data_IF_074456654919
#
_entry.id   IF_074456654919
#
_cell.length_a   1.000
_cell.length_b   1.000
_cell.length_c   1.000
_cell.angle_alpha   90.00
_cell.angle_beta   90.00
_cell.angle_gamma   90.00
#
_symmetry.space_group_name_H-M   'P 1'
#
loop_
_entity.id
_entity.type
_entity.pdbx_description
1 polymer ?
#
# COMPACT_ATOMS: atom_id res chain seq x y z
N UNK A 1 -7.28 9.83 -32.27
CA UNK A 1 -7.09 9.76 -31.11
C UNK A 1 -5.68 9.42 -30.39
N UNK A 2 -5.04 9.65 -29.64
CA UNK A 2 -4.09 9.03 -28.71
C UNK A 2 -3.94 7.77 -28.21
N UNK A 3 -3.75 7.10 -28.31
CA UNK A 3 -3.87 5.77 -27.73
C UNK A 3 -3.71 5.95 -26.49
N UNK A 4 -4.44 5.47 -25.58
CA UNK A 4 -4.07 5.78 -23.93
C UNK A 4 -3.48 4.31 -23.73
N UNK A 5 -2.75 5.54 -22.53
CA UNK A 5 -1.61 4.65 -21.89
C UNK A 5 -2.94 3.76 -20.47
N UNK A 6 -2.54 2.49 -20.62
CA UNK A 6 -3.37 1.55 -19.25
C UNK A 6 -2.09 1.15 -19.13
N UNK A 7 -2.11 0.57 -17.99
CA UNK A 7 -1.37 0.10 -16.25
C UNK A 7 -2.17 -1.56 -16.43
N UNK A 8 -1.23 -1.86 -17.38
CA UNK A 8 -1.44 -4.01 -17.24
C UNK A 8 -1.60 -4.62 -15.78
N UNK A 9 -2.20 -5.70 -15.61
CA UNK A 9 -2.31 -6.40 -14.43
C UNK A 9 -0.63 -6.60 -14.31
N UNK A 10 0.20 -6.64 -15.15
CA UNK A 10 1.94 -7.66 -14.61
C UNK A 10 2.05 -5.82 -14.27
N UNK A 11 1.91 -4.94 -14.29
CA UNK A 11 2.24 -3.74 -13.53
C UNK A 11 2.01 -3.36 -12.51
N UNK A 12 0.26 -4.09 -12.41
CA UNK A 12 -0.81 -3.89 -11.02
C UNK A 12 0.03 -4.86 -10.00
N UNK A 13 0.49 -6.13 -10.70
CA UNK A 13 1.30 -7.01 -9.57
C UNK A 13 2.45 -6.16 -9.22
N UNK A 14 3.30 -5.63 -9.78
CA UNK A 14 4.85 -5.06 -9.26
C UNK A 14 4.57 -4.12 -8.03
N UNK A 15 3.34 -3.19 -8.97
CA UNK A 15 3.05 -2.90 -7.29
C UNK A 15 2.66 -2.91 -6.00
N UNK A 16 1.75 -4.50 -6.34
CA UNK A 16 1.46 -5.16 -5.21
C UNK A 16 2.77 -5.38 -4.68
N UNK A 17 3.48 -6.27 -5.34
CA UNK A 17 4.86 -6.94 -4.88
C UNK A 17 5.63 -5.58 -3.56
N UNK A 18 6.19 -4.59 -4.62
CA UNK A 18 6.49 -3.78 -4.04
C UNK A 18 5.99 -3.36 -2.60
N UNK A 19 4.25 -2.89 -2.35
CA UNK A 19 3.67 -2.59 -0.83
C UNK A 19 4.16 -3.44 0.11
N UNK A 20 4.40 -5.13 -0.30
CA UNK A 20 4.67 -5.02 0.73
C UNK A 20 5.94 -4.51 1.80
N UNK A 21 6.53 -3.63 0.81
CA UNK A 21 7.81 -3.18 1.84
C UNK A 21 7.09 -1.37 2.18
N UNK A 22 6.05 -1.55 2.33
CA UNK A 22 5.34 -0.11 2.67
C UNK A 22 5.95 0.45 4.02
N UNK A 23 5.98 -0.63 4.74
CA UNK A 23 6.97 0.12 6.29
C UNK A 23 8.02 0.09 6.23
N UNK A 24 9.12 -0.45 5.27
CA UNK A 24 10.44 -1.20 5.11
C UNK A 24 11.21 0.56 5.22
N UNK A 25 10.95 1.90 5.44
CA UNK A 25 11.33 3.15 5.10
C UNK A 25 10.75 3.87 6.23
N UNK A 26 10.57 3.54 6.94
CA UNK A 26 9.29 4.39 8.21
C UNK A 26 10.36 5.84 8.83
N UNK A 27 9.60 6.94 8.60
CA UNK A 27 10.86 8.03 9.17
C UNK A 27 9.72 9.32 10.17
N UNK A 28 9.92 9.84 11.17
CA UNK A 28 9.46 10.94 11.68
C UNK A 28 8.97 11.87 11.06
N UNK A 29 9.68 12.39 9.82
CA UNK A 29 9.16 13.39 8.92
C UNK A 29 8.09 13.24 8.29
N UNK A 30 7.71 11.81 7.47
CA UNK A 30 6.54 11.88 6.84
C UNK A 30 6.00 10.37 6.83
N UNK A 31 6.45 9.60 7.67
CA UNK A 31 5.73 8.21 8.22
C UNK A 31 6.14 7.30 7.08
N UNK A 32 4.89 6.71 6.39
CA UNK A 32 5.66 5.69 5.16
C UNK A 32 5.77 6.46 3.67
N UNK A 33 6.15 7.40 3.47
CA UNK A 33 5.60 8.03 2.27
C UNK A 33 7.15 7.44 1.21
N UNK A 34 8.16 6.87 2.10
CA UNK A 34 9.46 6.36 1.09
C UNK A 34 8.75 4.73 0.39
N UNK A 35 8.05 4.30 1.34
CA UNK A 35 7.67 3.04 1.31
C UNK A 35 6.77 2.92 -0.21
N UNK A 36 5.57 3.99 0.14
CA UNK A 36 4.78 4.21 -0.70
C UNK A 36 5.51 4.47 -1.93
N UNK A 37 5.92 5.57 -2.17
CA UNK A 37 6.89 6.13 -3.45
C UNK A 37 7.13 5.13 -3.90
N UNK A 38 7.91 4.46 -3.52
CA UNK A 38 8.63 3.06 -4.10
C UNK A 38 7.88 2.06 -4.65
N UNK A 39 6.77 1.82 -3.86
CA UNK A 39 5.65 0.99 -4.44
C UNK A 39 5.18 1.40 -6.05
N UNK A 40 5.21 3.05 -6.00
CA UNK A 40 4.49 3.15 -7.32
C UNK A 40 5.26 3.65 -8.62
N UNK A 41 6.25 3.36 -8.13
CA UNK A 41 7.65 3.13 -9.33
C UNK A 41 7.26 2.78 -10.56
N UNK A 42 7.17 1.62 -10.27
CA UNK A 42 6.71 0.77 -11.68
C UNK A 42 5.85 0.94 -12.53
N UNK A 43 4.70 1.77 -11.91
CA UNK A 43 3.81 2.25 -12.69
C UNK A 43 4.11 3.99 -13.23
N UNK A 44 4.32 4.84 -12.45
CA UNK A 44 5.25 5.59 -12.54
C UNK A 44 6.16 5.71 -14.01
N UNK A 45 7.00 4.82 -13.94
CA UNK A 45 7.61 4.22 -15.28
C UNK A 45 7.03 3.78 -16.78
N UNK A 46 6.06 3.76 -16.12
CA UNK A 46 4.84 3.21 -17.24
C UNK A 46 3.84 4.21 -18.16
N UNK A 47 3.43 5.17 -17.27
CA UNK A 47 2.53 6.47 -17.07
C UNK A 47 3.85 7.73 -17.48
N UNK A 48 5.17 7.75 -17.66
CA UNK A 48 5.41 8.98 -17.93
C UNK A 48 6.99 8.58 -18.31
N UNK A 49 6.97 9.15 -19.59
CA UNK A 49 8.63 8.75 -19.70
C UNK A 49 9.71 9.27 -20.44
N UNK A 50 9.39 10.78 -19.93
CA UNK A 50 10.63 11.68 -19.38
C UNK A 50 10.89 11.48 -17.96
N UNK A 51 12.35 12.03 -17.48
CA UNK A 51 12.91 11.59 -16.78
C UNK A 51 11.91 12.95 -15.34
N UNK A 52 11.52 13.84 -15.97
CA UNK A 52 11.33 15.17 -15.34
C UNK A 52 9.65 14.72 -14.32
N UNK A 53 8.82 14.51 -15.66
CA UNK A 53 7.41 14.23 -15.18
C UNK A 53 7.40 12.99 -14.41
N UNK A 54 8.33 11.91 -14.33
CA UNK A 54 8.63 10.68 -13.28
C UNK A 54 9.53 11.52 -11.98
N UNK A 55 10.07 12.63 -11.75
CA UNK A 55 10.38 13.57 -11.08
C UNK A 55 9.63 14.03 -10.30
N UNK A 56 8.37 14.54 -10.83
CA UNK A 56 7.19 15.14 -10.27
C UNK A 56 6.56 14.50 -9.90
N UNK A 57 6.08 13.43 -10.58
CA UNK A 57 5.43 11.78 -9.83
C UNK A 57 5.87 11.95 -8.46
N UNK A 58 7.01 11.56 -8.44
CA UNK A 58 8.01 10.96 -6.82
C UNK A 58 7.85 12.01 -6.36
N UNK A 59 7.90 13.09 -6.76
CA UNK A 59 8.05 14.53 -5.42
C UNK A 59 6.45 14.31 -4.80
N UNK A 60 6.01 14.33 -5.72
CA UNK A 60 4.01 14.28 -4.90
C UNK A 60 3.80 13.17 -4.16
N UNK A 61 4.68 11.76 -4.58
CA UNK A 61 4.27 10.69 -3.83
C UNK A 61 5.47 10.55 -2.43
N UNK A 62 6.17 11.29 -2.43
CA UNK A 62 6.72 11.57 -1.64
C UNK A 62 6.09 12.54 -0.24
N UNK A 63 4.93 12.70 -0.71
CA UNK A 63 4.42 13.58 0.30
C UNK A 63 4.01 12.90 1.55
N UNK A 64 3.36 13.41 2.82
CA UNK A 64 2.92 12.81 4.15
C UNK A 64 2.16 11.31 3.66
N UNK A 65 2.23 10.05 3.87
CA UNK A 65 1.30 9.27 3.90
C UNK A 65 1.50 8.28 5.32
N UNK A 66 -0.04 7.83 5.85
CA UNK A 66 0.09 7.11 7.04
C UNK A 66 -0.96 6.57 6.98
N UNK A 67 -0.85 5.07 7.19
CA UNK A 67 -2.34 4.49 7.06
C UNK A 67 -1.95 2.95 7.78
N UNK A 68 -2.54 2.02 7.98
CA UNK A 68 -2.61 0.48 8.14
C UNK A 68 -2.03 0.22 6.89
N UNK A 69 -1.24 -0.77 6.82
CA UNK A 69 -0.53 -1.30 5.44
C UNK A 69 -1.09 -2.35 4.99
N UNK A 70 -1.94 -3.07 5.20
CA UNK A 70 -2.43 -4.18 4.85
C UNK A 70 -4.05 -3.64 3.87
N UNK A 71 -4.58 -2.50 4.60
CA UNK A 71 -5.61 -1.25 4.00
C UNK A 71 -5.21 -0.02 3.14
N UNK A 72 -3.67 -0.78 3.02
CA UNK A 72 -3.09 0.68 1.94
C UNK A 72 -3.44 0.44 0.31
N UNK A 73 -3.92 -0.86 0.37
CA UNK A 73 -4.02 -1.09 -0.85
C UNK A 73 -5.29 -0.58 -1.94
N UNK A 74 -6.25 -0.49 -1.03
CA UNK A 74 -7.67 0.33 -1.78
C UNK A 74 -7.00 1.59 -2.21
N UNK A 75 -6.14 2.42 -1.65
CA UNK A 75 -5.78 3.69 -1.40
C UNK A 75 -4.87 3.75 -2.82
N UNK A 76 -3.96 2.85 -2.80
CA UNK A 76 -3.14 2.43 -4.05
C UNK A 76 -3.64 2.56 -5.41
N UNK A 77 -4.25 2.00 -5.25
CA UNK A 77 -6.03 1.58 -6.66
C UNK A 77 -6.24 2.69 -7.27
N UNK A 78 -6.26 3.24 -6.47
CA UNK A 78 -7.47 4.85 -6.46
C UNK A 78 -6.39 6.17 -7.02
N UNK A 79 -5.33 5.46 -6.40
CA UNK A 79 -4.19 6.75 -6.65
C UNK A 79 -3.73 6.09 -8.20
N UNK A 80 -3.38 5.03 -8.52
CA UNK A 80 -3.04 4.26 -9.93
C UNK A 80 -3.81 4.96 -10.60
N UNK A 81 -4.90 4.78 -10.59
CA UNK A 81 -6.64 5.30 -11.19
C UNK A 81 -6.03 6.82 -11.95
N UNK A 82 -5.91 7.26 -10.82
CA UNK A 82 -6.26 8.61 -10.96
C UNK A 82 -4.56 9.17 -11.45
N UNK A 83 -3.52 8.67 -11.17
CA UNK A 83 -2.30 8.79 -12.30
C UNK A 83 -2.55 8.19 -13.54
N UNK A 84 -2.87 7.08 -13.62
CA UNK A 84 -3.54 6.95 -14.88
C UNK A 84 -4.41 8.04 -16.43
N UNK A 85 -5.22 8.66 -15.49
CA UNK A 85 -6.13 9.35 -16.06
C UNK A 85 -5.31 10.91 -15.88
N UNK A 86 -4.63 11.17 -15.18
CA UNK A 86 -3.70 12.15 -16.06
C UNK A 86 -2.74 12.03 -16.35
N UNK A 87 -1.65 11.21 -16.70
CA UNK A 87 -1.49 10.46 -17.79
C UNK A 87 -1.55 10.16 -19.20
N UNK A 88 -3.08 10.17 -18.90
CA UNK A 88 -3.21 10.23 -20.13
C UNK A 88 -4.21 11.38 -20.67
N UNK A 89 -4.04 12.64 -20.08
CA UNK A 89 -4.17 13.68 -20.52
C UNK A 89 -5.64 15.05 -19.67
N UNK A 90 -6.14 14.03 -18.64
CA UNK A 90 -7.14 14.86 -18.08
C UNK A 90 -7.00 15.57 -17.21
N UNK A 91 -6.92 16.75 -17.01
CA UNK A 91 -6.04 18.17 -16.02
C UNK A 91 -7.03 17.64 -14.47
N UNK A 92 -5.72 17.14 -14.14
CA UNK A 92 -6.20 16.29 -12.20
C UNK A 92 -5.06 17.40 -11.79
N UNK A 93 -5.38 18.24 -10.66
CA UNK A 93 -4.06 18.38 -9.75
C UNK A 93 -3.76 17.64 -8.81
N UNK A 94 -2.47 17.79 -8.54
CA UNK A 94 -1.62 17.28 -8.10
C UNK A 94 -1.85 17.29 -6.66
N UNK A 95 -2.78 18.13 -5.85
CA UNK A 95 -3.21 18.73 -4.73
C UNK A 95 -4.66 17.65 -4.52
N UNK A 96 -5.38 17.61 -5.80
CA UNK A 96 -6.47 16.71 -5.90
C UNK A 96 -5.94 15.19 -5.60
N UNK A 97 -5.03 14.54 -6.14
CA UNK A 97 -4.42 13.34 -5.72
C UNK A 97 -3.83 12.81 -4.33
N UNK A 98 -3.54 13.98 -3.98
CA UNK A 98 -2.84 14.25 -2.59
C UNK A 98 -4.18 13.95 -1.48
N UNK A 99 -5.23 14.83 -2.12
CA UNK A 99 -6.55 15.29 -1.14
C UNK A 99 -7.29 13.79 -0.64
N UNK A 100 -7.09 13.40 -2.12
CA UNK A 100 -7.91 11.89 -2.21
C UNK A 100 -7.70 10.86 -1.20
N UNK A 101 -5.72 11.13 -1.06
CA UNK A 101 -5.22 10.47 -0.35
C UNK A 101 -5.26 10.21 1.00
N UNK A 102 -4.72 11.66 1.45
CA UNK A 102 -5.44 12.04 2.94
C UNK A 102 -6.78 11.61 3.85
N UNK A 103 -7.67 11.81 2.64
CA UNK A 103 -9.26 11.64 2.55
C UNK A 103 -9.11 10.18 3.44
N UNK A 104 -8.63 9.52 2.75
CA UNK A 104 -8.83 7.95 2.70
C UNK A 104 -8.05 7.17 3.96
N UNK A 105 -6.73 7.94 4.01
CA UNK A 105 -5.78 7.67 4.88
C UNK A 105 -6.44 7.17 6.64
N UNK A 106 -6.95 8.87 7.26
CA UNK A 106 -8.04 8.24 8.16
C UNK A 106 -9.00 7.63 8.49
N UNK A 107 -9.85 7.15 8.01
CA UNK A 107 -10.88 6.12 7.89
C UNK A 107 -9.97 4.94 7.75
N UNK A 108 -9.36 4.85 7.12
CA UNK A 108 -8.30 3.40 6.79
C UNK A 108 -7.44 2.87 7.76
N UNK A 109 -6.72 4.09 8.21
CA UNK A 109 -6.29 3.69 9.64
C UNK A 109 -7.01 3.21 10.72
N UNK A 110 -8.02 3.93 11.02
CA UNK A 110 -9.00 3.95 12.25
C UNK A 110 -9.65 2.63 12.43
N UNK A 111 -9.64 2.13 10.86
CA UNK A 111 -10.38 0.44 11.07
C UNK A 111 -9.27 -0.30 10.86
N UNK A 112 -8.37 0.05 10.39
CA UNK A 112 -7.35 -1.55 10.32
C UNK A 112 -6.64 -1.71 11.68
N UNK A 113 -6.30 -0.60 12.46
CA UNK A 113 -5.86 -0.62 13.42
C UNK A 113 -6.23 -1.62 14.59
N UNK A 114 -7.45 -1.04 14.76
CA UNK A 114 -8.37 -1.99 15.40
C UNK A 114 -8.60 -3.68 15.30
N UNK A 115 -8.79 -3.90 13.72
CA UNK A 115 -9.06 -4.73 13.22
C UNK A 115 -8.02 -5.93 13.44
N UNK A 116 -6.66 -5.42 12.69
CA UNK A 116 -5.45 -6.16 12.37
C UNK A 116 -4.33 -6.30 13.93
N UNK A 117 -4.13 -5.10 14.09
CA UNK A 117 -3.17 -5.40 15.77
C UNK A 117 -3.80 -5.26 16.59
N UNK A 118 -4.87 -4.82 16.64
CA UNK A 118 -5.33 -5.70 18.24
C UNK A 118 -6.17 -6.62 18.58
N UNK A 119 -7.24 -7.15 17.15
CA UNK A 119 -8.17 -8.26 17.28
C UNK A 119 -7.32 -9.68 16.99
N UNK A 120 -7.10 -9.28 15.19
CA UNK A 120 -6.59 -10.43 14.57
C UNK A 120 -5.11 -11.00 15.08
N UNK A 121 -4.24 -10.23 15.27
CA UNK A 121 -2.84 -10.38 16.00
C UNK A 121 -2.95 -10.93 17.22
N UNK A 122 -3.33 -10.19 17.91
CA UNK A 122 -3.58 -10.83 19.80
C UNK A 122 -4.40 -12.14 19.85
N UNK A 123 -5.24 -11.90 18.69
CA UNK A 123 -6.01 -13.69 19.02
C UNK A 123 -5.26 -14.67 17.92
N UNK A 124 -4.72 -14.57 17.02
CA UNK A 124 -3.62 -15.34 16.20
C UNK A 124 -2.24 -15.80 17.41
N UNK A 125 -2.07 -15.33 18.15
CA UNK A 125 -0.94 -15.13 19.00
C UNK A 125 -0.98 -15.54 19.71
N UNK A 126 -2.65 -15.37 20.62
CA UNK A 126 -2.91 -16.02 22.08
C UNK A 126 -3.16 -17.44 21.90
N UNK A 127 -3.61 -17.56 20.93
CA UNK A 127 -4.25 -19.01 20.16
C UNK A 127 -2.50 -20.28 20.03
N UNK A 128 -1.95 -19.71 19.35
CA UNK A 128 -0.32 -19.84 18.37
C UNK A 128 0.12 -19.82 19.81
N UNK A 129 0.22 -18.90 20.71
CA UNK A 129 1.39 -19.26 22.21
C UNK A 129 0.67 -20.47 23.05
N UNK A 130 -0.78 -20.22 23.35
CA UNK A 130 -1.23 -21.58 24.09
C UNK A 130 -0.63 -23.31 23.26
N UNK A 131 -0.93 -23.12 22.39
CA UNK A 131 -0.39 -24.56 21.98
C UNK A 131 0.87 -24.15 21.68
N UNK A 132 1.97 -23.70 22.11
CA UNK A 132 3.40 -23.81 21.85
C UNK A 132 3.80 -23.76 23.08
N UNK A 133 3.07 -23.58 24.26
CA UNK A 133 3.10 -23.51 25.90
C UNK A 133 3.07 -25.28 26.12
N UNK A 134 1.94 -25.63 25.03
CA UNK A 134 2.13 -27.33 25.30
C UNK A 134 3.00 -27.91 24.51
N UNK A 135 4.26 -26.96 24.11
CA UNK A 135 5.21 -28.07 23.33
C UNK A 135 4.72 -28.91 22.07
N UNK A 136 3.24 -28.36 21.40
CA UNK A 136 2.75 -28.51 20.35
C UNK A 136 3.58 -27.47 18.42
N UNK A 137 4.32 -27.94 18.25
CA UNK A 137 4.58 -27.17 17.06
C UNK A 137 3.69 -26.58 15.87
N UNK A 138 2.32 -27.08 15.90
CA UNK A 138 1.07 -26.51 15.30
C UNK A 138 1.11 -24.56 15.71
N UNK A 139 1.18 -24.43 17.13
CA UNK A 139 1.49 -22.99 17.54
C UNK A 139 1.74 -22.03 16.51
N UNK A 140 3.33 -22.13 16.49
CA UNK A 140 3.93 -21.30 15.57
C UNK A 140 3.39 -21.07 14.72
N UNK A 141 3.23 -22.35 13.30
CA UNK A 141 2.59 -22.65 12.23
C UNK A 141 1.27 -21.97 12.36
N UNK A 142 0.46 -22.49 12.66
CA UNK A 142 -1.39 -21.78 12.64
C UNK A 142 -0.62 -20.05 13.02
N UNK A 143 0.15 -19.41 13.68
CA UNK A 143 0.67 -18.41 13.80
C UNK A 143 0.64 -17.90 12.58
N UNK A 144 2.07 -18.10 11.90
CA UNK A 144 2.44 -17.75 10.83
C UNK A 144 1.82 -18.25 9.51
N UNK A 145 1.16 -19.24 9.33
CA UNK A 145 0.19 -19.47 8.16
C UNK A 145 -1.34 -18.75 8.27
N UNK A 146 -1.63 -18.75 9.29
CA UNK A 146 -3.14 -17.66 9.55
C UNK A 146 -2.56 -16.53 9.10
N UNK A 147 -1.87 -15.66 10.02
CA UNK A 147 -0.89 -13.79 9.85
C UNK A 147 -1.28 -14.01 8.47
N UNK A 148 -0.44 -14.95 7.32
CA UNK A 148 0.15 -14.54 6.37
C UNK A 148 -0.58 -14.78 5.32
N UNK A 149 -1.95 -15.42 5.71
CA UNK A 149 -2.97 -15.55 4.79
C UNK A 149 -4.27 -14.62 4.56
N UNK A 150 -4.38 -14.01 6.13
CA UNK A 150 -5.18 -12.98 6.22
C UNK A 150 -4.62 -11.54 5.60
N UNK A 151 -3.43 -11.46 6.23
CA UNK A 151 -2.50 -10.11 5.33
C UNK A 151 -2.63 -10.17 3.73
N UNK A 152 -2.61 -11.09 3.05
CA UNK A 152 -2.22 -11.63 1.90
C UNK A 152 -3.78 -11.49 1.28
N UNK A 153 -4.99 -11.55 1.84
CA UNK A 153 -6.16 -11.37 1.55
C UNK A 153 -6.60 -10.18 1.56
N UNK A 154 -6.00 -9.22 1.61
CA UNK A 154 -6.32 -7.46 2.17
C UNK A 154 -5.53 -6.99 1.38
N UNK A 155 -4.51 -7.82 0.97
CA UNK A 155 -3.71 -6.65 -0.51
C UNK A 155 -3.14 -6.91 -1.61
#
# INVERSE_FOLDING_TARGET
>A
MAEKIQLSQADRKKVWWRSQFLQGSWNYERMQNLGWAYSLIPAIKKLYTNKEDQAAALKRHLEFFNTHPYVAAPIMGVTLALEEEKANGTEIEDAAIQGVKIGMMGPLAGIGDPVFWFTVRPILGALGASLAQAGNIAGPLIFFIGWNLIRMAFL
#
